data_IF_084518326309
#
_entry.id   IF_084518326309
#
_cell.length_a   1.000
_cell.length_b   1.000
_cell.length_c   1.000
_cell.angle_alpha   90.00
_cell.angle_beta   90.00
_cell.angle_gamma   90.00
#
_symmetry.space_group_name_H-M   'P 1'
#
loop_
_entity.id
_entity.type
_entity.pdbx_description
1 polymer ?
#
# COMPACT_ATOMS: atom_id res chain seq x y z
N UNK A 1 21.47 6.92 12.30
CA UNK A 1 20.06 7.44 12.39
C UNK A 1 18.84 6.18 11.53
N UNK A 2 19.13 5.49 10.28
CA UNK A 2 18.22 4.82 10.11
C UNK A 2 18.28 3.07 10.09
N UNK A 3 19.39 2.87 11.02
CA UNK A 3 19.93 1.92 11.77
C UNK A 3 18.84 1.54 13.22
N UNK A 4 18.70 2.87 13.79
CA UNK A 4 18.02 3.02 14.71
C UNK A 4 15.93 2.96 14.35
N UNK A 5 15.84 3.55 13.73
CA UNK A 5 14.59 3.30 12.76
C UNK A 5 14.16 2.00 12.79
N UNK A 6 14.85 1.21 12.15
CA UNK A 6 14.65 -0.11 12.06
C UNK A 6 14.81 -0.33 13.77
N UNK A 7 15.53 -0.87 14.37
CA UNK A 7 15.27 -1.36 15.55
C UNK A 7 14.01 -0.74 16.13
N UNK A 8 13.66 0.75 16.12
CA UNK A 8 12.36 1.14 16.99
C UNK A 8 11.29 0.10 16.13
N UNK A 9 11.14 -0.14 14.80
CA UNK A 9 9.79 -0.85 14.31
C UNK A 9 9.94 -2.10 14.31
N UNK A 10 11.33 -3.02 14.44
CA UNK A 10 11.30 -4.21 14.98
C UNK A 10 10.88 -4.35 16.47
N UNK A 11 10.97 -3.62 17.36
CA UNK A 11 10.51 -3.48 18.82
C UNK A 11 9.06 -3.08 18.70
N UNK A 12 8.36 -2.03 17.71
CA UNK A 12 6.99 -2.30 17.54
C UNK A 12 6.11 -3.03 17.08
N UNK A 13 7.05 -3.90 15.75
CA UNK A 13 6.32 -5.32 15.48
C UNK A 13 6.14 -6.54 16.48
N UNK A 14 7.30 -6.33 17.38
CA UNK A 14 7.09 -7.31 18.58
C UNK A 14 6.11 -7.23 19.75
N UNK A 15 6.23 -5.72 19.76
CA UNK A 15 4.77 -5.03 20.81
C UNK A 15 3.62 -5.31 20.16
N UNK A 16 3.34 -5.26 18.65
CA UNK A 16 1.91 -5.35 18.16
C UNK A 16 1.78 -7.20 18.35
N UNK A 17 2.86 -8.07 18.33
CA UNK A 17 2.36 -9.04 18.13
C UNK A 17 1.92 -9.63 19.51
N UNK A 18 2.72 -9.21 20.61
CA UNK A 18 2.37 -9.83 22.45
C UNK A 18 0.95 -9.03 22.50
N UNK A 19 0.93 -8.03 21.67
CA UNK A 19 -0.72 -7.35 22.10
C UNK A 19 -1.61 -8.04 21.62
N UNK A 20 -1.35 -8.42 20.24
CA UNK A 20 -2.38 -9.19 19.41
C UNK A 20 -2.94 -10.50 20.22
N UNK A 21 -1.66 -11.47 20.47
CA UNK A 21 -1.39 -12.82 21.52
C UNK A 21 -2.63 -12.67 22.77
N UNK A 22 -2.21 -11.18 23.48
CA UNK A 22 -3.40 -10.86 24.56
C UNK A 22 -4.66 -10.87 24.13
N UNK A 23 -4.94 -10.31 23.00
CA UNK A 23 -6.10 -9.93 22.85
C UNK A 23 -7.28 -11.57 22.06
N UNK A 24 -6.07 -12.47 21.45
CA UNK A 24 -6.76 -13.65 21.63
C UNK A 24 -7.02 -14.47 22.96
N UNK A 25 -5.83 -14.56 23.81
CA UNK A 25 -6.13 -14.96 25.30
C UNK A 25 -7.06 -14.62 25.92
N UNK A 26 -7.18 -13.11 26.19
CA UNK A 26 -9.26 -12.54 26.26
C UNK A 26 -9.96 -12.61 26.12
N UNK A 27 -10.09 -13.18 24.49
CA UNK A 27 -11.57 -13.80 23.72
C UNK A 27 -11.48 -15.00 23.90
N UNK A 28 -10.60 -16.01 24.44
CA UNK A 28 -10.43 -16.97 24.52
C UNK A 28 -11.02 -17.21 26.23
N UNK A 29 -10.96 -16.56 27.30
CA UNK A 29 -11.13 -16.26 28.11
C UNK A 29 -12.77 -15.81 28.03
N UNK A 30 -13.46 -15.08 27.69
CA UNK A 30 -14.63 -14.50 27.05
C UNK A 30 -15.62 -15.50 27.02
N UNK A 31 -15.09 -16.34 25.69
CA UNK A 31 -15.82 -17.41 24.96
C UNK A 31 -16.05 -18.43 26.24
N UNK A 32 -15.33 -18.90 27.07
CA UNK A 32 -15.18 -19.93 28.58
C UNK A 32 -16.07 -19.25 29.23
N UNK A 33 -15.82 -18.35 29.47
CA UNK A 33 -16.72 -17.26 30.90
C UNK A 33 -18.30 -17.83 29.90
N UNK A 34 -18.84 -17.39 29.36
CA UNK A 34 -20.24 -17.57 28.37
C UNK A 34 -20.51 -18.76 28.19
N UNK A 35 -19.06 -19.91 28.06
CA UNK A 35 -19.95 -21.31 27.97
C UNK A 35 -20.54 -21.90 29.37
N UNK A 36 -19.67 -21.47 30.14
CA UNK A 36 -19.85 -21.92 32.14
C UNK A 36 -21.22 -21.44 32.27
N UNK A 37 -21.55 -19.80 31.58
CA UNK A 37 -22.90 -19.64 31.91
C UNK A 37 -24.01 -20.00 31.25
N UNK A 38 -23.80 -20.57 29.91
CA UNK A 38 -24.86 -21.36 29.31
C UNK A 38 -24.88 -23.17 29.72
N UNK A 39 -24.08 -23.34 30.62
CA UNK A 39 -23.78 -24.82 31.15
C UNK A 39 -25.16 -24.89 32.54
N UNK A 40 -25.11 -23.42 32.74
CA UNK A 40 -26.11 -23.23 34.62
C UNK A 40 -26.97 -22.30 34.22
N UNK A 41 -27.54 -22.04 32.64
CA UNK A 41 -28.84 -21.65 32.21
C UNK A 41 -29.63 -22.62 31.94
N UNK A 42 -30.93 -22.39 32.92
CA UNK A 42 -31.77 -23.33 32.46
C UNK A 42 -32.88 -23.40 31.61
N UNK A 43 -33.07 -21.54 30.78
CA UNK A 43 -34.12 -21.39 30.35
C UNK A 43 -33.45 -20.98 28.40
N UNK A 44 -34.11 -21.97 27.58
CA UNK A 44 -33.33 -21.82 25.98
C UNK A 44 -33.65 -20.14 25.60
N UNK A 45 -34.46 -19.75 26.31
CA UNK A 45 -34.51 -18.06 25.23
C UNK A 45 -33.35 -17.41 25.81
N UNK A 46 -32.24 -17.11 27.12
CA UNK A 46 -31.24 -16.66 27.52
C UNK A 46 -29.96 -17.52 26.87
N UNK A 47 -30.08 -19.29 26.07
CA UNK A 47 -29.08 -20.12 25.96
C UNK A 47 -28.85 -19.33 24.63
N UNK A 48 -29.94 -19.27 23.35
CA UNK A 48 -29.75 -18.70 22.29
C UNK A 48 -28.91 -17.51 22.32
N UNK A 49 -28.76 -16.33 22.54
CA UNK A 49 -28.18 -14.70 22.70
C UNK A 49 -26.77 -15.23 23.38
N UNK A 50 -26.26 -16.26 24.14
CA UNK A 50 -25.00 -16.10 24.57
C UNK A 50 -24.06 -17.15 23.26
N UNK A 51 -25.08 -18.55 22.59
CA UNK A 51 -24.32 -19.12 21.54
C UNK A 51 -24.23 -18.15 20.28
N UNK A 52 -25.29 -16.72 20.21
CA UNK A 52 -24.76 -16.25 18.86
C UNK A 52 -23.58 -15.28 19.55
N UNK A 53 -23.58 -14.56 20.69
CA UNK A 53 -22.49 -13.94 21.16
C UNK A 53 -21.01 -14.86 21.05
N UNK A 54 -20.62 -16.25 21.25
CA UNK A 54 -19.96 -16.82 21.50
C UNK A 54 -19.52 -16.82 19.60
N UNK A 55 -20.61 -16.98 18.65
CA UNK A 55 -20.17 -17.61 17.81
C UNK A 55 -19.44 -16.72 16.72
N UNK A 56 -20.29 -15.06 17.40
CA UNK A 56 -19.10 -13.88 16.68
C UNK A 56 -18.02 -13.73 17.59
N UNK A 57 -17.93 -14.10 18.77
CA UNK A 57 -15.91 -13.75 19.29
C UNK A 57 -15.46 -14.84 19.09
N UNK A 58 -15.84 -15.99 18.48
CA UNK A 58 -15.33 -17.04 17.45
C UNK A 58 -14.48 -16.65 16.46
N UNK A 59 -15.58 -15.70 15.87
CA UNK A 59 -14.94 -15.26 14.54
C UNK A 59 -13.77 -14.34 14.63
N UNK A 60 -14.41 -13.47 15.45
CA UNK A 60 -13.62 -12.38 15.19
C UNK A 60 -11.57 -13.05 16.59
N UNK A 61 -12.01 -13.56 17.47
CA UNK A 61 -10.80 -14.90 17.63
C UNK A 61 -9.90 -15.13 16.01
N UNK A 62 -10.77 -16.47 15.35
CA UNK A 62 -9.98 -16.03 13.98
C UNK A 62 -9.59 -15.15 13.33
N UNK A 63 -10.06 -14.37 12.96
CA UNK A 63 -9.53 -13.00 11.93
C UNK A 63 -8.72 -12.27 12.96
N UNK A 64 -8.47 -12.40 13.97
CA UNK A 64 -7.21 -11.40 14.98
C UNK A 64 -5.91 -12.99 14.85
N UNK A 65 -6.37 -14.27 14.93
CA UNK A 65 -5.37 -15.02 14.52
C UNK A 65 -5.01 -15.44 13.06
N UNK A 66 -5.71 -14.79 12.00
CA UNK A 66 -4.88 -14.99 10.39
C UNK A 66 -4.25 -13.13 10.63
N UNK A 67 -4.62 -12.23 11.04
CA UNK A 67 -4.28 -10.82 10.63
C UNK A 67 -2.54 -11.18 11.61
N UNK A 68 -2.48 -11.31 12.39
CA UNK A 68 -1.05 -11.63 13.63
C UNK A 68 -0.06 -12.02 12.41
N UNK A 69 0.28 -13.03 11.31
CA UNK A 69 1.00 -13.88 10.82
C UNK A 69 1.52 -12.72 9.63
N UNK A 70 1.11 -12.47 9.45
CA UNK A 70 0.60 -10.93 8.07
C UNK A 70 1.32 -9.52 8.50
N UNK A 71 1.05 -9.22 9.88
CA UNK A 71 1.41 -7.86 10.07
C UNK A 71 2.94 -8.02 10.97
N UNK A 72 3.50 -9.18 10.54
CA UNK A 72 4.71 -9.44 11.69
C UNK A 72 6.09 -9.65 10.99
N UNK A 73 6.90 -8.71 11.26
CA UNK A 73 8.47 -9.29 11.08
C UNK A 73 9.05 -8.77 9.63
N UNK A 74 9.68 -7.95 9.36
CA UNK A 74 10.37 -7.65 8.01
C UNK A 74 11.19 -8.81 8.05
N UNK A 75 11.16 -9.71 6.86
CA UNK A 75 11.94 -10.93 7.04
C UNK A 75 13.15 -10.62 6.21
N UNK A 76 14.68 -10.60 7.30
CA UNK A 76 15.77 -10.71 7.08
C UNK A 76 16.40 -9.69 8.03
N UNK A 77 17.39 -9.63 7.85
CA UNK A 77 18.80 -8.91 8.75
C UNK A 77 18.41 -7.20 7.93
N UNK A 78 18.54 -5.91 8.94
CA UNK A 78 18.65 -4.59 8.55
C UNK A 78 19.73 -4.90 6.98
N UNK A 79 20.60 -5.09 6.80
CA UNK A 79 21.49 -4.83 5.59
C UNK A 79 21.20 -5.76 4.40
N UNK A 80 20.22 -7.02 4.54
CA UNK A 80 19.98 -7.99 3.74
C UNK A 80 18.81 -6.70 2.66
N UNK A 81 18.18 -5.77 3.47
CA UNK A 81 17.22 -4.50 2.90
C UNK A 81 17.99 -3.28 2.55
N UNK A 82 18.65 -2.65 3.36
CA UNK A 82 19.38 -1.64 3.39
C UNK A 82 20.19 -1.69 2.23
N UNK A 83 20.96 -2.40 1.43
CA UNK A 83 22.34 -3.28 0.53
C UNK A 83 21.34 -2.60 -0.47
N UNK A 84 20.97 -3.61 -1.06
CA UNK A 84 20.05 -3.35 -2.16
C UNK A 84 19.82 -1.96 -2.49
N UNK A 85 18.77 -0.89 -1.54
CA UNK A 85 18.69 -0.03 -1.57
C UNK A 85 19.34 1.18 -2.05
N UNK A 86 20.76 0.71 -1.19
CA UNK A 86 21.80 1.35 -1.33
C UNK A 86 22.86 1.06 -3.08
N UNK A 87 22.55 0.48 -2.78
CA UNK A 87 23.62 0.04 -4.41
C UNK A 87 23.16 0.46 -5.33
N UNK A 88 21.40 0.31 -5.49
CA UNK A 88 20.27 0.93 -6.66
C UNK A 88 20.62 2.95 -6.31
N UNK A 89 21.02 3.49 -5.10
CA UNK A 89 21.09 4.43 -5.38
C UNK A 89 22.68 4.91 -5.95
N UNK A 90 23.65 4.16 -5.01
CA UNK A 90 25.00 4.12 -5.59
C UNK A 90 25.78 3.90 -7.41
N UNK A 91 24.56 3.34 -7.93
CA UNK A 91 24.35 2.94 -9.38
C UNK A 91 22.98 2.48 -10.11
N UNK A 92 22.39 3.71 -10.53
CA UNK A 92 21.24 3.72 -10.92
C UNK A 92 20.83 3.05 -12.46
N UNK A 93 21.91 3.26 -13.24
CA UNK A 93 22.14 2.42 -14.44
C UNK A 93 22.39 1.39 -14.66
N UNK A 94 23.03 0.52 -13.47
CA UNK A 94 23.02 -1.00 -13.90
C UNK A 94 21.87 -1.51 -14.07
N UNK A 95 20.99 -1.55 -13.33
CA UNK A 95 19.63 -2.03 -13.30
C UNK A 95 18.28 -1.27 -14.59
N UNK A 96 18.67 -0.60 -15.69
CA UNK A 96 17.93 -0.46 -16.66
C UNK A 96 18.71 -0.19 -18.25
N UNK A 97 20.22 -0.61 -18.06
CA UNK A 97 21.57 -0.67 -19.08
C UNK A 97 21.20 -2.68 -19.13
N UNK A 98 20.47 -3.66 -18.57
CA UNK A 98 20.60 -4.83 -18.71
C UNK A 98 19.16 -5.09 -19.32
N UNK A 99 18.07 -4.24 -19.16
CA UNK A 99 16.56 -4.86 -20.28
C UNK A 99 17.31 -4.85 -21.74
N UNK A 100 17.89 -5.81 -22.01
CA UNK A 100 17.67 -6.52 -23.57
C UNK A 100 16.71 -5.76 -24.20
N UNK A 101 17.38 -4.68 -24.67
CA UNK A 101 16.32 -4.13 -26.03
C UNK A 101 16.40 -5.45 -27.27
N UNK A 102 15.36 -5.85 -27.57
CA UNK A 102 15.11 -7.10 -28.55
C UNK A 102 16.41 -6.79 -29.66
N UNK A 103 17.54 -7.45 -30.25
CA UNK A 103 18.46 -7.08 -31.11
C UNK A 103 17.12 -6.39 -32.00
N UNK A 104 17.72 -5.61 -32.58
CA UNK A 104 17.03 -4.67 -33.69
C UNK A 104 16.66 -6.18 -35.05
N UNK A 105 15.81 -6.29 -35.82
CA UNK A 105 15.87 -7.04 -36.54
C UNK A 105 17.17 -6.92 -37.75
N UNK A 106 17.68 -7.68 -37.80
CA UNK A 106 19.04 -7.30 -38.51
C UNK A 106 18.86 -7.44 -40.33
N UNK A 107 17.62 -6.78 -40.48
CA UNK A 107 17.16 -7.21 -41.84
C UNK A 107 16.27 -5.80 -42.06
N UNK A 108 15.38 -4.77 -41.30
CA UNK A 108 14.75 -3.62 -40.99
C UNK A 108 15.73 -2.64 -41.69
N UNK A 109 15.84 -2.23 -43.33
CA UNK A 109 16.44 -1.55 -44.00
C UNK A 109 15.14 -0.21 -44.23
N UNK A 110 15.06 0.65 -42.64
CA UNK A 110 14.18 1.60 -42.10
C UNK A 110 14.21 2.42 -44.04
N UNK A 111 13.79 2.22 -44.81
CA UNK A 111 13.68 3.02 -46.36
C UNK A 111 13.17 4.15 -45.85
N UNK A 112 13.58 5.23 -45.11
CA UNK A 112 12.78 6.49 -45.29
C UNK A 112 12.57 7.34 -46.83
N UNK A 113 11.30 7.13 -46.72
CA UNK A 113 11.82 8.09 -48.04
C UNK A 113 11.80 9.13 -47.82
N UNK A 114 12.86 9.37 -48.95
CA UNK A 114 13.69 11.05 -48.58
C UNK A 114 12.57 11.73 -49.08
N UNK A 115 12.96 12.66 -47.89
CA UNK A 115 11.82 14.00 -47.14
C UNK A 115 11.97 15.08 -48.93
N UNK A 116 10.56 14.83 -49.23
CA UNK A 116 10.88 16.05 -50.28
C UNK A 116 11.07 17.25 -49.83
N UNK A 117 12.32 17.81 -49.68
CA UNK A 117 12.97 19.36 -49.51
C UNK A 117 11.64 20.44 -50.01
N UNK A 118 10.85 20.68 -49.32
CA UNK A 118 9.92 21.53 -48.87
C UNK A 118 10.82 23.34 -49.29
N UNK A 119 11.11 23.81 -50.05
CA UNK A 119 11.69 25.20 -50.23
C UNK A 119 10.45 25.87 -49.78
N UNK A 120 11.02 27.12 -49.10
CA UNK A 120 10.51 28.21 -48.54
C UNK A 120 10.54 28.90 -49.50
N UNK A 121 8.85 29.56 -49.15
CA UNK A 121 8.56 30.60 -50.49
C UNK A 121 8.42 31.65 -49.29
N UNK A 122 9.45 32.79 -50.19
CA UNK A 122 9.19 33.98 -49.34
C UNK A 122 8.34 34.59 -49.45
N UNK A 123 7.88 35.48 -48.03
CA UNK A 123 6.65 36.58 -48.14
C UNK A 123 5.53 36.39 -47.80
N UNK A 124 5.23 36.20 -46.66
CA UNK A 124 3.91 36.77 -46.37
C UNK A 124 3.86 37.17 -44.90
N UNK A 125 4.05 38.43 -44.24
CA UNK A 125 3.67 39.44 -43.27
C UNK A 125 2.74 38.67 -42.68
N UNK A 126 3.23 37.98 -40.87
CA UNK A 126 1.75 37.70 -40.04
C UNK A 126 1.69 38.83 -39.59
N UNK A 127 0.71 38.66 -39.61
CA UNK A 127 -0.34 40.34 -38.74
C UNK A 127 -0.48 39.46 -37.33
N UNK A 128 -0.24 40.09 -36.34
CA UNK A 128 -0.78 39.70 -34.59
C UNK A 128 -2.16 39.85 -34.88
N UNK A 129 -2.96 39.34 -34.66
CA UNK A 129 -4.15 39.13 -33.78
C UNK A 129 -3.84 38.35 -32.26
N UNK A 130 -3.75 39.91 -31.14
CA UNK A 130 -3.80 38.96 -29.81
C UNK A 130 -5.30 38.24 -29.45
N UNK A 131 -5.56 37.27 -29.22
CA UNK A 131 -6.45 36.95 -28.38
C UNK A 131 -6.28 36.65 -27.41
N UNK A 132 -6.99 37.17 -26.66
CA UNK A 132 -7.07 37.30 -24.81
C UNK A 132 -6.96 35.97 -24.45
N UNK A 133 -6.21 35.94 -23.10
CA UNK A 133 -6.42 34.92 -22.60
C UNK A 133 -7.61 34.80 -21.80
N UNK A 134 -8.55 34.93 -21.49
CA UNK A 134 -9.53 34.57 -19.78
C UNK A 134 -8.73 33.51 -19.08
N UNK A 135 -9.09 33.98 -18.19
CA UNK A 135 -8.35 33.17 -16.81
C UNK A 135 -9.53 32.29 -16.83
N UNK A 136 -9.47 31.39 -16.71
CA UNK A 136 -10.16 30.25 -16.20
C UNK A 136 -10.39 30.13 -14.24
N UNK A 137 -10.69 30.92 -13.26
CA UNK A 137 -10.91 30.37 -12.10
C UNK A 137 -11.83 29.74 -11.98
N UNK A 138 -11.09 28.08 -11.64
CA UNK A 138 -11.51 27.21 -11.01
C UNK A 138 -11.31 27.18 -9.72
N UNK A 139 -12.53 26.82 -9.07
CA UNK A 139 -13.13 27.05 -7.71
C UNK A 139 -12.61 26.20 -6.37
N UNK A 140 -11.57 26.89 -5.76
CA UNK A 140 -11.83 26.02 -4.45
C UNK A 140 -12.88 25.84 -3.29
N UNK A 141 -13.28 24.45 -3.49
CA UNK A 141 -14.23 23.74 -2.24
C UNK A 141 -14.33 22.60 -2.14
N UNK A 142 -13.55 22.40 -1.16
CA UNK A 142 -13.62 21.78 -0.03
C UNK A 142 -12.62 21.02 0.71
N UNK A 143 -12.75 22.02 1.75
CA UNK A 143 -12.12 22.18 3.04
C UNK A 143 -12.84 20.84 4.12
N UNK A 144 -11.54 19.72 4.16
CA UNK A 144 -11.71 18.81 5.12
C UNK A 144 -12.39 18.91 6.33
N UNK A 145 -14.15 18.76 6.96
CA UNK A 145 -14.56 18.29 7.68
C UNK A 145 -13.77 17.30 8.50
N UNK A 146 -12.23 17.78 9.25
CA UNK A 146 -12.17 16.81 10.24
C UNK A 146 -11.74 17.51 11.49
N UNK A 147 -12.75 17.30 12.29
CA UNK A 147 -12.35 18.05 13.80
C UNK A 147 -13.41 18.16 14.50
N UNK A 148 -13.92 16.66 14.71
CA UNK A 148 -15.35 16.44 15.84
C UNK A 148 -14.88 15.22 17.00
N UNK A 149 -13.99 15.66 18.43
CA UNK A 149 -13.35 14.98 18.98
C UNK A 149 -12.70 15.94 19.79
#
# INVERSE_FOLDING_TARGET
>A
MVRNAWDLRIAQSKQIVAGGKRQIADLERQIHGLLDRVIEARSPTVIRPYEDKIAKLGRQKLVSAEKLPNQTEPRGSFDDHLEPGLMFLANPWNFFGNRQHPPAPSGAETRLPRSHRIRPKHGSTIRQNSVSVQSFKGSTTAQSLWWCG
#
